data_IF_882480177406
#
_entry.id   IF_882480177406
#
_cell.length_a   1.000
_cell.length_b   1.000
_cell.length_c   1.000
_cell.angle_alpha   90.00
_cell.angle_beta   90.00
_cell.angle_gamma   90.00
#
_symmetry.space_group_name_H-M   'P 1'
#
loop_
_entity.id
_entity.type
_entity.pdbx_description
1 polymer ?
#
# COMPACT_ATOMS: atom_id res chain seq x y z
N UNK A 1 9.91 1.13 -17.14
CA UNK A 1 11.13 2.28 -17.24
C UNK A 1 12.65 2.30 -17.05
N UNK A 2 13.46 2.49 -17.60
CA UNK A 2 14.66 2.66 -17.39
C UNK A 2 15.27 3.09 -16.24
N UNK A 3 16.41 3.39 -16.05
CA UNK A 3 16.94 3.92 -14.62
C UNK A 3 16.71 5.61 -15.11
N UNK A 4 16.59 6.16 -15.63
CA UNK A 4 16.59 7.09 -16.19
C UNK A 4 15.15 7.91 -15.81
N UNK A 5 13.92 7.06 -15.94
CA UNK A 5 12.78 7.69 -15.21
C UNK A 5 12.69 8.43 -13.73
N UNK A 6 13.82 7.96 -12.74
CA UNK A 6 13.85 7.80 -11.33
C UNK A 6 15.06 9.27 -11.37
N UNK A 7 15.71 9.67 -12.12
CA UNK A 7 16.32 11.05 -12.04
C UNK A 7 15.94 12.16 -12.49
N UNK A 8 14.58 12.03 -13.25
CA UNK A 8 13.63 13.36 -13.23
C UNK A 8 12.18 13.10 -12.81
N UNK A 9 11.80 13.63 -11.42
CA UNK A 9 11.22 13.16 -10.75
C UNK A 9 9.46 13.78 -11.28
N UNK A 10 10.06 14.51 -11.57
CA UNK A 10 8.41 15.75 -11.94
C UNK A 10 8.40 15.73 -13.79
N UNK A 11 8.98 14.41 -13.78
CA UNK A 11 8.03 13.39 -15.34
C UNK A 11 7.35 12.31 -14.90
N UNK A 12 7.51 12.23 -13.72
CA UNK A 12 6.41 10.59 -13.20
C UNK A 12 4.66 10.75 -13.17
N UNK A 13 4.81 9.78 -14.11
CA UNK A 13 3.10 10.67 -14.30
C UNK A 13 2.21 9.51 -13.49
N UNK A 14 2.65 8.43 -13.03
CA UNK A 14 2.10 7.70 -11.46
C UNK A 14 3.29 7.39 -10.28
N UNK A 15 2.88 7.29 -8.95
CA UNK A 15 3.45 7.22 -7.74
C UNK A 15 3.43 5.56 -8.23
N UNK A 16 4.74 4.67 -7.66
CA UNK A 16 4.23 3.40 -7.36
C UNK A 16 4.49 3.43 -5.71
N UNK A 17 4.40 1.96 -5.07
CA UNK A 17 4.95 1.94 -4.10
C UNK A 17 6.54 1.92 -3.70
N UNK A 18 7.25 1.58 -4.77
CA UNK A 18 8.50 1.22 -4.94
C UNK A 18 8.83 2.82 -4.31
N UNK A 19 8.48 3.78 -4.97
CA UNK A 19 9.29 4.95 -5.31
C UNK A 19 8.56 5.57 -3.91
N UNK A 20 6.92 5.52 -3.30
CA UNK A 20 6.90 6.12 -1.81
C UNK A 20 7.72 5.65 -1.20
N UNK A 21 7.81 3.74 -1.10
CA UNK A 21 8.63 3.86 0.23
C UNK A 21 10.20 3.31 -0.15
N UNK A 22 10.67 3.86 -1.20
CA UNK A 22 12.16 4.24 -1.87
C UNK A 22 12.60 2.70 -1.73
N UNK A 23 11.92 1.67 -1.89
CA UNK A 23 12.38 0.08 -1.47
C UNK A 23 11.90 -0.95 -2.25
N UNK A 24 11.80 -2.13 -3.26
CA UNK A 24 11.36 -2.86 -3.80
C UNK A 24 10.76 -3.64 -2.56
N UNK A 25 9.81 -4.62 -2.64
CA UNK A 25 9.49 -5.35 -1.41
C UNK A 25 9.31 -6.83 -2.14
N UNK A 26 9.68 -8.22 -0.98
CA UNK A 26 10.22 -9.03 -1.29
C UNK A 26 9.09 -10.15 -2.04
N UNK A 27 7.75 -9.50 -1.94
CA UNK A 27 6.81 -10.79 -2.23
C UNK A 27 6.53 -9.99 -3.65
N UNK A 28 6.78 -8.93 -4.34
CA UNK A 28 7.11 -8.28 -5.81
C UNK A 28 7.61 -9.26 -6.80
N UNK A 29 8.86 -10.23 -6.17
CA UNK A 29 9.80 -10.61 -6.91
C UNK A 29 9.08 -12.43 -6.68
N UNK A 30 9.42 -12.68 -5.66
CA UNK A 30 8.63 -14.02 -5.23
C UNK A 30 7.08 -14.68 -5.08
N UNK A 31 6.50 -15.19 -6.21
CA UNK A 31 5.05 -15.09 -5.72
C UNK A 31 4.99 -16.24 -4.87
N UNK A 32 6.11 -17.14 -3.84
CA UNK A 32 6.26 -18.39 -3.27
C UNK A 32 5.62 -17.32 -1.43
N UNK A 33 5.91 -16.15 -1.59
CA UNK A 33 5.27 -15.63 -0.55
C UNK A 33 4.10 -15.11 -0.31
N UNK A 34 3.14 -15.21 -1.21
CA UNK A 34 2.12 -14.84 -1.15
C UNK A 34 1.03 -15.94 -1.53
N UNK A 35 1.81 -17.07 -2.09
CA UNK A 35 0.79 -18.30 -1.89
C UNK A 35 -0.02 -18.84 -1.15
N UNK A 36 0.10 -18.99 -0.15
CA UNK A 36 -0.35 -19.74 1.14
C UNK A 36 -1.15 -17.94 1.41
N UNK A 37 -1.82 -17.07 1.19
CA UNK A 37 -2.46 -16.16 1.57
C UNK A 37 -3.98 -16.70 1.34
N UNK A 38 -4.47 -17.08 2.46
CA UNK A 38 -5.78 -17.20 3.06
C UNK A 38 -6.59 -15.72 2.25
N UNK A 39 -7.21 -15.96 1.31
CA UNK A 39 -7.88 -14.87 1.19
C UNK A 39 -9.46 -14.55 1.71
N UNK A 40 -10.23 -15.33 1.85
CA UNK A 40 -11.42 -15.39 2.33
C UNK A 40 -11.15 -15.14 4.13
N UNK A 41 -10.21 -15.92 4.48
CA UNK A 41 -10.16 -15.30 6.19
C UNK A 41 -9.00 -13.65 6.13
N UNK A 42 -8.27 -13.53 4.97
CA UNK A 42 -8.06 -12.48 4.89
C UNK A 42 -8.90 -10.61 4.58
N UNK A 43 -9.88 -11.05 4.16
CA UNK A 43 -10.99 -10.39 3.85
C UNK A 43 -11.89 -9.73 4.96
N UNK A 44 -11.35 -8.03 5.13
CA UNK A 44 -12.35 -8.05 7.03
C UNK A 44 -13.66 -7.94 6.69
N UNK A 45 -14.22 -8.55 7.50
CA UNK A 45 -15.40 -8.72 7.65
C UNK A 45 -16.42 -9.40 6.78
N UNK A 46 -17.88 -9.68 6.68
CA UNK A 46 -19.11 -10.74 6.22
C UNK A 46 -18.57 -9.91 4.83
N UNK A 47 -18.35 -9.25 4.42
CA UNK A 47 -18.67 -8.97 2.90
C UNK A 47 -17.28 -9.03 1.96
N UNK A 48 -17.02 -10.18 1.32
CA UNK A 48 -16.54 -10.46 -0.13
C UNK A 48 -16.68 -9.55 -1.00
N UNK A 49 -17.73 -8.41 -1.53
CA UNK A 49 -17.71 -7.55 -2.42
C UNK A 49 -16.28 -6.85 -2.55
N UNK A 50 -15.47 -6.64 -1.26
CA UNK A 50 -14.42 -5.78 -1.60
C UNK A 50 -13.24 -6.30 -1.99
N UNK A 51 -13.16 -7.76 -2.06
CA UNK A 51 -11.81 -8.22 -2.35
C UNK A 51 -11.99 -8.64 -4.37
N UNK A 52 -13.47 -8.57 -4.63
CA UNK A 52 -14.09 -8.91 -5.97
C UNK A 52 -13.70 -7.91 -6.74
N UNK A 53 -13.96 -6.52 -6.57
CA UNK A 53 -13.41 -5.29 -6.58
C UNK A 53 -11.98 -4.88 -7.17
N UNK A 54 -10.95 -6.12 -6.64
CA UNK A 54 -9.82 -5.84 -6.67
C UNK A 54 -9.63 -6.54 -8.22
N UNK A 55 -8.31 -6.09 -8.99
CA UNK A 55 -8.49 -6.71 -10.39
C UNK A 55 -6.65 -6.48 -10.35
N UNK A 56 -6.30 -7.55 -11.27
CA UNK A 56 -4.98 -7.57 -12.14
C UNK A 56 -5.02 -5.85 -13.29
N UNK A 57 -4.39 -4.67 -12.58
CA UNK A 57 -3.78 -3.92 -13.88
C UNK A 57 -2.78 -3.88 -14.46
N UNK A 58 -2.28 -2.39 -14.80
CA UNK A 58 -0.81 -2.19 -15.33
C UNK A 58 -0.44 -1.27 -15.26
N UNK A 59 0.67 -0.87 -14.56
CA UNK A 59 1.57 0.01 -14.75
C UNK A 59 2.85 0.20 -15.45
N UNK A 60 2.85 0.85 -16.40
CA UNK A 60 3.99 1.14 -17.23
C UNK A 60 4.65 -0.08 -17.79
N UNK A 61 3.53 -0.63 -18.09
CA UNK A 61 4.16 -1.95 -19.38
C UNK A 61 3.50 -3.23 -18.32
N UNK A 62 3.87 -2.93 -16.84
CA UNK A 62 3.94 -4.10 -15.54
C UNK A 62 2.94 -4.28 -15.35
N UNK A 63 2.37 -5.56 -15.49
CA UNK A 63 1.52 -6.08 -14.18
C UNK A 63 1.26 -5.49 -12.71
N UNK A 64 0.34 -4.84 -12.50
CA UNK A 64 0.51 -4.37 -10.92
C UNK A 64 -1.35 -4.06 -10.41
N UNK A 65 -1.17 -4.12 -9.60
CA UNK A 65 -2.14 -4.31 -8.70
C UNK A 65 -2.62 -2.65 -7.84
N UNK A 66 -3.60 -2.40 -7.83
CA UNK A 66 -4.05 -0.65 -7.17
C UNK A 66 -4.02 -0.77 -5.31
N UNK A 67 -3.16 0.01 -4.95
CA UNK A 67 -3.64 -0.19 -3.69
C UNK A 67 -4.03 1.50 -3.43
N UNK A 68 -5.19 1.37 -2.74
CA UNK A 68 -6.18 2.26 -2.20
C UNK A 68 -6.02 3.41 -0.81
N UNK A 69 -5.24 2.70 -0.30
CA UNK A 69 -4.62 3.41 0.91
C UNK A 69 -3.42 3.93 0.51
N UNK A 70 -2.68 3.94 -0.36
CA UNK A 70 -1.71 4.76 -0.41
C UNK A 70 -1.67 5.83 -1.90
N UNK A 71 -3.02 5.23 -2.35
CA UNK A 71 -3.02 5.78 -3.77
C UNK A 71 -2.01 5.88 -4.91
N UNK A 72 -1.50 4.67 -5.00
CA UNK A 72 -0.62 3.81 -5.56
C UNK A 72 -0.58 2.67 -6.18
N UNK A 73 0.36 2.27 -7.45
CA UNK A 73 0.30 0.88 -8.05
C UNK A 73 1.75 0.23 -7.21
N UNK A 74 1.19 -1.34 -6.94
CA UNK A 74 2.39 -2.50 -6.38
C UNK A 74 2.74 -3.62 -7.52
N UNK A 75 3.64 -3.15 -7.92
CA UNK A 75 4.17 -3.77 -9.35
C UNK A 75 4.84 -5.39 -9.08
N UNK A 76 4.42 -5.86 -10.08
CA UNK A 76 4.39 -7.75 -9.86
C UNK A 76 4.97 -7.91 -11.06
N UNK A 77 6.11 -8.38 -10.47
CA UNK A 77 7.33 -8.93 -11.24
C UNK A 77 7.72 -10.25 -11.46
N UNK A 78 7.10 -11.22 -10.57
CA UNK A 78 7.29 -13.00 -11.13
C UNK A 78 6.41 -12.81 -12.65
N UNK A 79 6.59 -14.21 -13.40
CA UNK A 79 5.61 -14.82 -14.05
C UNK A 79 3.83 -14.94 -13.23
N UNK A 80 2.83 -14.29 -13.71
CA UNK A 80 1.91 -14.81 -13.12
C UNK A 80 1.08 -15.74 -14.12
N UNK A 81 0.45 -17.08 -13.65
CA UNK A 81 0.09 -18.43 -14.15
C UNK A 81 -1.59 -18.00 -15.24
N UNK A 82 -1.58 -18.11 -15.83
CA UNK A 82 -2.60 -18.07 -16.81
C UNK A 82 -3.85 -18.38 -15.87
N UNK A 83 -5.41 -17.59 -15.65
CA UNK A 83 -6.25 -17.84 -14.52
C UNK A 83 -6.30 -17.57 -13.22
N UNK A 84 -4.74 -17.16 -13.14
CA UNK A 84 -4.72 -16.81 -11.69
C UNK A 84 -4.35 -15.25 -11.53
N UNK A 85 -4.84 -14.46 -12.47
CA UNK A 85 -4.21 -12.81 -12.49
C UNK A 85 -4.63 -12.42 -11.24
N UNK A 86 -6.36 -12.27 -10.89
CA UNK A 86 -6.91 -11.19 -10.17
C UNK A 86 -6.72 -11.81 -8.69
N UNK A 87 -6.47 -13.53 -8.86
CA UNK A 87 -6.27 -13.63 -7.46
C UNK A 87 -4.98 -13.47 -7.09
N UNK A 88 -3.96 -13.86 -7.75
CA UNK A 88 -2.13 -13.24 -7.01
C UNK A 88 -1.99 -11.42 -7.16
N UNK A 89 -3.32 -10.91 -7.90
CA UNK A 89 -2.97 -9.62 -7.51
C UNK A 89 -3.80 -9.18 -5.83
N UNK A 90 -4.89 -9.82 -5.82
CA UNK A 90 -5.26 -9.49 -3.98
C UNK A 90 -4.07 -10.27 -3.28
N UNK A 91 -3.82 -10.92 -3.75
CA UNK A 91 -2.71 -11.64 -2.50
C UNK A 91 -1.75 -11.25 -2.28
N UNK A 92 -1.01 -10.60 -3.23
CA UNK A 92 0.20 -9.49 -3.07
C UNK A 92 -0.58 -8.08 -2.48
N UNK A 93 -1.57 -7.59 -2.59
CA UNK A 93 -1.91 -6.77 -1.97
C UNK A 93 -2.32 -6.38 -0.75
N UNK A 94 -3.15 -7.51 0.09
CA UNK A 94 -3.42 -8.40 1.17
C UNK A 94 -1.90 -8.13 1.84
N UNK A 95 -0.93 -9.30 1.53
CA UNK A 95 0.70 -8.93 1.66
C UNK A 95 0.58 -7.88 2.00
N UNK A 96 0.87 -6.99 1.11
CA UNK A 96 1.04 -5.48 1.68
C UNK A 96 0.51 -4.99 2.32
N UNK A 97 -0.64 -5.00 2.76
CA UNK A 97 -1.21 -4.03 3.82
C UNK A 97 -0.95 -4.74 5.25
N UNK A 98 -1.09 -6.50 5.15
CA UNK A 98 -0.86 -6.93 6.71
C UNK A 98 0.60 -6.83 6.70
N UNK A 99 1.43 -6.20 5.83
CA UNK A 99 2.55 -5.97 6.19
C UNK A 99 3.17 -4.43 6.85
N UNK A 100 1.82 -4.39 6.78
CA UNK A 100 2.63 -2.35 6.61
C UNK A 100 3.00 -1.86 6.10
N UNK A 101 3.35 -2.34 4.82
CA UNK A 101 4.02 -1.41 3.80
C UNK A 101 2.99 -0.84 3.00
N UNK A 102 2.01 -0.30 3.19
CA UNK A 102 1.42 0.71 2.37
C UNK A 102 1.46 1.64 2.86
N UNK A 103 1.80 2.73 1.98
CA UNK A 103 2.84 4.41 2.57
C UNK A 103 1.44 4.88 3.31
N UNK A 104 0.13 4.62 2.84
CA UNK A 104 -0.92 5.44 3.97
C UNK A 104 -1.32 4.93 5.33
N UNK A 105 -0.46 3.23 5.38
CA UNK A 105 -0.18 2.99 6.88
C UNK A 105 1.05 3.29 7.31
N UNK A 106 1.92 3.51 6.92
CA UNK A 106 3.13 3.73 7.39
C UNK A 106 3.02 5.85 8.20
N UNK A 107 2.32 6.52 7.32
CA UNK A 107 2.04 7.63 7.42
C UNK A 107 1.60 7.88 9.03
N UNK A 108 0.39 6.38 9.38
CA UNK A 108 -0.79 7.03 10.38
C UNK A 108 0.51 6.80 11.82
N UNK A 109 1.58 6.61 11.98
CA UNK A 109 2.24 7.20 13.15
C UNK A 109 2.67 7.80 13.48
N UNK A 110 2.55 8.73 12.34
CA UNK A 110 3.26 10.49 12.43
C UNK A 110 2.01 11.17 12.59
N UNK A 111 1.24 11.21 11.26
CA UNK A 111 0.06 12.16 11.10
C UNK A 111 -1.10 11.37 11.46
N UNK A 112 -1.49 10.39 12.41
CA UNK A 112 -3.14 10.31 12.95
C UNK A 112 -3.43 10.96 13.94
N UNK A 113 -4.51 12.21 13.97
CA UNK A 113 -5.05 12.88 14.61
C UNK A 113 -5.77 12.21 15.98
N UNK A 114 -6.61 10.97 15.60
CA UNK A 114 -7.88 10.19 16.72
C UNK A 114 -7.12 8.51 16.92
N UNK A 115 -7.33 8.06 17.62
CA UNK A 115 -6.65 6.69 18.15
C UNK A 115 -7.67 5.69 17.39
N UNK A 116 -6.71 5.25 16.72
CA UNK A 116 -7.24 3.94 15.56
C UNK A 116 -6.28 2.77 14.88
N UNK A 117 -6.49 1.57 14.98
CA UNK A 117 -5.37 0.26 14.92
C UNK A 117 -4.60 0.93 13.48
N UNK A 118 -3.15 0.57 13.85
CA UNK A 118 -2.59 1.29 12.47
C UNK A 118 -2.74 0.42 11.21
N UNK A 119 -2.81 -1.27 11.45
CA UNK A 119 -3.08 -1.64 10.60
C UNK A 119 -4.55 -1.75 9.79
N UNK A 120 -5.54 -0.70 10.54
CA UNK A 120 -7.03 -0.58 10.10
C UNK A 120 -7.79 -2.54 10.21
N UNK A 121 -7.96 -2.91 9.76
CA UNK A 121 -8.81 -3.88 9.58
C UNK A 121 -8.16 -5.26 9.24
N UNK A 122 -6.96 -5.34 9.00
CA UNK A 122 -6.05 -6.35 7.93
C UNK A 122 -5.61 -6.96 9.06
N UNK A 123 -5.19 -6.89 9.87
CA UNK A 123 -4.32 -7.83 11.60
C UNK A 123 -5.13 -7.74 12.49
N UNK A 124 -5.62 -8.33 13.07
CA UNK A 124 -5.93 -7.84 14.69
C UNK A 124 -5.27 -7.86 15.99
N UNK A 125 -6.07 -7.00 16.76
CA UNK A 125 -4.76 -6.64 17.79
C UNK A 125 -3.96 -5.69 17.20
N UNK A 126 -4.19 -4.86 15.80
CA UNK A 126 -3.28 -4.18 15.63
C UNK A 126 -2.79 -2.98 16.57
N UNK A 127 -1.32 -2.69 16.75
CA UNK A 127 -1.06 -1.34 17.50
C UNK A 127 -1.94 -0.21 17.72
N UNK A 128 -2.77 0.48 18.18
CA UNK A 128 -3.58 1.84 17.90
C UNK A 128 -2.36 3.35 17.93
N UNK A 129 -2.22 3.40 17.25
CA UNK A 129 -1.70 4.83 16.79
C UNK A 129 -2.63 6.00 16.71
N UNK A 130 -2.04 7.50 16.99
CA UNK A 130 -2.81 8.86 17.19
C UNK A 130 -2.99 8.90 18.90
N UNK A 131 -2.98 8.16 19.44
CA UNK A 131 -3.05 8.33 20.83
C UNK A 131 -2.47 9.89 21.72
N UNK A 132 -1.58 10.60 21.02
CA UNK A 132 -0.24 11.70 21.57
C UNK A 132 -0.48 12.79 20.18
N UNK A 133 -1.01 12.62 19.04
CA UNK A 133 -0.44 13.41 18.36
C UNK A 133 -0.62 15.25 18.48
N UNK A 134 0.22 15.67 17.60
CA UNK A 134 1.07 17.57 18.24
C UNK A 134 1.02 17.46 16.91
N UNK A 135 0.04 18.90 16.32
CA UNK A 135 0.51 19.69 15.36
C UNK A 135 2.30 19.79 15.38
N UNK A 136 2.69 19.88 13.76
CA UNK A 136 3.26 20.49 13.23
C UNK A 136 4.04 22.05 13.76
N UNK A 137 4.63 22.58 14.52
CA UNK A 137 4.88 23.54 14.57
C UNK A 137 5.98 24.48 13.38
N UNK A 138 5.84 25.22 12.76
CA UNK A 138 6.91 25.91 11.41
C UNK A 138 7.75 26.84 12.60
N UNK A 139 8.63 26.47 12.66
CA UNK A 139 9.48 27.44 13.25
C UNK A 139 9.51 28.46 12.65
N UNK A 140 9.38 29.84 13.86
CA UNK A 140 9.27 31.07 13.14
C UNK A 140 7.94 31.67 12.52
N UNK A 141 7.05 30.88 12.79
CA UNK A 141 5.96 31.03 11.61
C UNK A 141 4.85 31.83 13.01
N UNK A 142 4.41 32.39 13.08
CA UNK A 142 3.43 33.50 13.90
C UNK A 142 2.19 33.20 13.13
N UNK A 143 1.03 32.71 13.87
CA UNK A 143 -0.40 33.37 13.02
C UNK A 143 -0.67 34.59 12.78
N UNK A 144 -1.17 34.97 11.62
CA UNK A 144 -1.78 36.03 11.37
C UNK A 144 -3.30 36.62 12.37
N UNK A 145 -2.83 37.99 12.82
CA UNK A 145 -3.50 38.58 13.46
C UNK A 145 -4.81 38.03 12.78
N UNK A 146 -6.03 38.13 13.93
CA UNK A 146 -7.53 37.90 13.41
C UNK A 146 -7.84 39.36 13.27
#
# INVERSE_FOLDING_TARGET
MSERAYSEPEKITGIDAEFLAGKRFPYQEDMALVEDVDLDAATPGDDINWLEDIELLQEDGTPAVFDRYSNSFIKIYFPIPAGREHELARKVLITHLQSGNSYGIQLKEKHCKFPQPELGPWVPNSKTVGIDWKPSVLEGWEPPAH
#
